data_IF_212440981628
#
_entry.id   IF_212440981628
#
_cell.length_a   1.000
_cell.length_b   1.000
_cell.length_c   1.000
_cell.angle_alpha   90.00
_cell.angle_beta   90.00
_cell.angle_gamma   90.00
#
_symmetry.space_group_name_H-M   'P 1'
#
loop_
_entity.id
_entity.type
_entity.pdbx_description
1 polymer ?
#
# COMPACT_ATOMS: atom_id res chain seq x y z
N UNK A 1 8.91 -12.88 -30.45
CA UNK A 1 7.97 -13.27 -29.26
C UNK A 1 8.75 -12.31 -27.86
N UNK A 2 7.78 -11.55 -27.62
CA UNK A 2 7.63 -10.95 -26.44
C UNK A 2 6.99 -11.50 -24.75
N UNK A 3 7.64 -11.92 -24.01
CA UNK A 3 7.76 -12.78 -22.74
C UNK A 3 6.80 -11.75 -21.70
N UNK A 4 5.94 -11.44 -21.98
CA UNK A 4 5.34 -10.40 -20.94
C UNK A 4 5.50 -11.05 -19.41
N UNK A 5 6.64 -10.69 -19.10
CA UNK A 5 6.63 -11.10 -17.13
C UNK A 5 5.23 -10.84 -16.67
N UNK A 6 5.99 -11.84 -15.04
CA UNK A 6 5.15 -11.26 -14.27
C UNK A 6 5.03 -10.43 -13.52
N UNK A 7 4.10 -8.92 -13.08
CA UNK A 7 4.33 -7.90 -12.66
C UNK A 7 4.45 -8.24 -11.14
N UNK A 8 5.59 -7.85 -10.20
CA UNK A 8 5.28 -7.91 -9.00
C UNK A 8 4.73 -6.66 -8.61
N UNK A 9 4.04 -7.29 -7.28
CA UNK A 9 3.18 -6.32 -6.59
C UNK A 9 3.64 -6.15 -5.20
N UNK A 10 3.83 -5.05 -4.35
CA UNK A 10 4.22 -4.98 -3.15
C UNK A 10 3.61 -4.18 -2.13
N UNK A 11 3.14 -5.06 -1.33
CA UNK A 11 2.48 -4.22 0.07
C UNK A 11 3.58 -3.60 1.33
N UNK A 12 3.19 -2.48 1.56
CA UNK A 12 4.03 -2.29 2.27
C UNK A 12 3.89 -1.91 3.83
N UNK A 13 3.82 -1.88 4.61
CA UNK A 13 3.21 -1.45 6.18
C UNK A 13 4.33 -0.54 6.88
N UNK A 14 3.65 1.06 7.08
CA UNK A 14 4.94 1.60 7.41
C UNK A 14 4.18 2.04 9.17
N UNK A 15 5.28 2.58 10.13
CA UNK A 15 4.22 2.70 11.31
C UNK A 15 4.88 3.88 11.65
N UNK A 16 4.44 5.00 12.12
CA UNK A 16 5.07 6.51 12.92
C UNK A 16 4.73 6.67 14.46
N UNK A 17 5.38 7.30 14.98
CA UNK A 17 4.95 8.04 15.88
C UNK A 17 3.79 8.97 15.62
N UNK A 18 4.06 9.59 14.78
CA UNK A 18 2.83 10.39 14.39
C UNK A 18 2.76 10.72 13.50
N UNK A 19 1.63 11.35 12.65
CA UNK A 19 1.12 11.77 11.05
C UNK A 19 0.74 13.35 11.44
N UNK A 20 1.37 14.23 11.91
CA UNK A 20 -0.02 15.49 11.91
C UNK A 20 0.93 16.30 10.67
N UNK A 21 1.83 16.83 10.79
CA UNK A 21 2.28 17.42 9.69
C UNK A 21 1.59 17.58 8.03
N UNK A 22 0.54 18.40 8.19
CA UNK A 22 -0.27 18.65 6.60
C UNK A 22 1.09 18.58 5.45
N UNK A 23 2.13 19.85 5.53
CA UNK A 23 2.85 19.32 4.48
C UNK A 23 3.47 18.18 4.21
N UNK A 24 3.94 17.01 4.81
CA UNK A 24 4.08 15.89 4.97
C UNK A 24 3.05 14.76 4.09
N UNK A 25 1.94 15.25 4.84
CA UNK A 25 0.96 14.36 4.49
C UNK A 25 0.22 14.89 2.83
N UNK A 26 0.49 16.20 2.35
CA UNK A 26 0.27 16.42 1.01
C UNK A 26 1.28 16.05 0.05
N UNK A 27 2.99 15.79 0.60
CA UNK A 27 3.66 15.32 0.11
C UNK A 27 3.80 14.06 -0.15
N UNK A 28 3.04 13.17 0.64
CA UNK A 28 3.31 11.77 0.67
C UNK A 28 1.76 11.37 -0.65
N UNK A 29 0.65 12.00 -0.33
CA UNK A 29 -0.78 12.22 -1.54
C UNK A 29 -0.57 12.49 -2.73
N UNK A 30 0.39 13.04 -2.77
CA UNK A 30 0.77 13.50 -4.41
C UNK A 30 1.91 12.68 -4.82
N UNK A 31 2.98 12.38 -4.13
CA UNK A 31 3.72 11.20 -4.91
C UNK A 31 3.11 10.11 -4.93
N UNK A 32 2.33 9.44 -4.17
CA UNK A 32 1.25 8.22 -4.48
C UNK A 32 0.39 8.57 -5.75
N UNK A 33 0.14 9.25 -6.28
CA UNK A 33 -0.63 10.22 -7.08
C UNK A 33 0.03 9.71 -7.95
N UNK A 34 1.37 10.39 -8.49
CA UNK A 34 2.22 10.77 -9.56
C UNK A 34 2.51 9.30 -10.01
N UNK A 35 3.14 8.29 -8.75
CA UNK A 35 3.34 6.96 -8.74
C UNK A 35 2.41 6.04 -8.68
N UNK A 36 1.20 6.54 -9.30
CA UNK A 36 -0.49 5.93 -9.77
C UNK A 36 -0.78 4.56 -8.17
N UNK A 37 0.01 4.79 -7.15
CA UNK A 37 0.24 3.70 -6.34
C UNK A 37 -1.48 3.60 -5.49
N UNK A 38 -1.49 2.76 -4.94
CA UNK A 38 -3.05 2.67 -3.98
C UNK A 38 -2.30 2.88 -1.97
N UNK A 39 -2.96 3.66 -1.71
CA UNK A 39 -1.96 4.09 -0.29
C UNK A 39 -3.33 4.45 0.90
N UNK A 40 -3.57 3.61 1.66
CA UNK A 40 -4.52 3.94 3.30
C UNK A 40 -3.13 4.52 4.40
N UNK A 41 -3.32 5.97 4.55
CA UNK A 41 -2.99 6.46 5.57
C UNK A 41 -3.88 6.53 6.67
N UNK A 42 -3.56 6.01 7.80
CA UNK A 42 -4.21 6.53 9.02
C UNK A 42 -3.16 7.89 9.73
N UNK A 43 -4.07 9.01 10.10
CA UNK A 43 -3.14 10.48 10.19
C UNK A 43 -3.27 10.15 11.79
N UNK A 44 -2.15 11.13 12.68
CA UNK A 44 -2.27 11.18 13.98
C UNK A 44 -1.54 10.72 14.74
N UNK A 45 -1.91 10.10 15.71
CA UNK A 45 -0.77 8.98 16.78
C UNK A 45 -2.00 7.93 17.30
N UNK A 46 -1.20 6.67 16.90
CA UNK A 46 0.09 6.28 16.32
C UNK A 46 -0.41 6.37 14.44
N UNK A 47 0.70 6.90 13.82
CA UNK A 47 0.56 6.91 12.50
C UNK A 47 0.67 5.77 11.32
N UNK A 48 -0.24 5.59 10.64
CA UNK A 48 0.18 4.47 9.82
C UNK A 48 -0.07 4.83 8.62
N UNK A 49 0.85 4.17 7.62
CA UNK A 49 0.89 4.30 5.99
C UNK A 49 0.77 3.28 5.56
N UNK A 50 0.05 2.20 4.58
CA UNK A 50 -0.36 1.20 3.74
C UNK A 50 -0.21 1.50 2.31
N UNK A 51 0.76 1.09 1.72
CA UNK A 51 0.93 1.52 -0.01
C UNK A 51 1.05 -0.01 -0.99
N UNK A 52 0.74 -0.33 -1.63
CA UNK A 52 0.45 -1.08 -2.69
C UNK A 52 1.15 -0.38 -4.18
N UNK A 53 1.53 -1.28 -4.57
CA UNK A 53 1.55 -0.96 -6.42
C UNK A 53 2.79 -1.74 -6.95
N UNK A 54 3.81 -1.94 -7.91
CA UNK A 54 4.61 -2.10 -8.41
C UNK A 54 6.04 -2.34 -7.54
N UNK A 55 6.63 -3.59 -7.36
CA UNK A 55 7.46 -3.65 -6.64
C UNK A 55 8.78 -2.39 -6.09
N UNK A 56 8.96 -2.08 -7.57
CA UNK A 56 10.34 -0.69 -7.65
C UNK A 56 9.68 0.36 -7.55
N UNK A 57 8.43 1.22 -7.20
CA UNK A 57 7.94 2.13 -7.53
C UNK A 57 7.55 2.01 -5.80
N UNK A 58 7.17 0.95 -5.31
CA UNK A 58 6.62 1.09 -3.55
C UNK A 58 7.78 1.07 -3.11
N UNK A 59 9.55 0.49 -3.13
CA UNK A 59 10.51 0.54 -2.65
C UNK A 59 10.73 1.94 -2.96
N UNK A 60 10.82 2.59 -3.73
CA UNK A 60 11.49 4.43 -4.10
C UNK A 60 10.25 5.07 -3.40
N UNK A 61 9.18 4.71 -3.38
CA UNK A 61 8.11 5.58 -1.93
C UNK A 61 8.25 5.57 -0.80
N UNK A 62 8.36 3.77 -0.78
CA UNK A 62 9.19 3.82 0.48
C UNK A 62 10.77 4.87 1.52
N UNK A 63 11.23 4.49 0.68
CA UNK A 63 11.86 5.46 0.59
C UNK A 63 12.57 7.23 0.90
N UNK A 64 11.36 7.06 -0.32
CA UNK A 64 11.51 8.88 -0.08
C UNK A 64 10.65 9.47 1.03
N UNK A 65 9.50 8.65 1.48
CA UNK A 65 8.81 8.99 3.26
C UNK A 65 9.56 8.63 4.10
N UNK A 66 10.55 7.42 3.96
CA UNK A 66 11.63 7.60 5.21
C UNK A 66 12.74 8.99 5.54
N UNK A 67 13.21 8.81 4.05
CA UNK A 67 14.27 10.40 3.71
C UNK A 67 13.45 11.42 4.89
N UNK A 68 11.91 11.57 4.89
CA UNK A 68 11.71 12.75 5.08
C UNK A 68 11.95 12.84 6.79
N UNK A 69 11.87 13.91 7.62
CA UNK A 69 12.06 14.06 9.20
C UNK A 69 10.96 13.65 10.06
N UNK A 70 11.17 12.54 10.74
CA UNK A 70 10.35 11.57 11.62
C UNK A 70 10.77 11.69 12.50
N UNK A 71 10.15 11.80 13.64
CA UNK A 71 10.42 11.48 15.46
C UNK A 71 10.65 9.79 15.56
N UNK A 72 9.80 8.96 14.67
CA UNK A 72 10.21 7.82 14.67
C UNK A 72 9.27 7.33 13.44
N UNK A 73 10.19 6.16 12.76
CA UNK A 73 9.30 5.76 11.73
C UNK A 73 10.07 4.74 11.31
N UNK A 74 8.98 3.43 10.91
CA UNK A 74 9.43 1.51 10.71
C UNK A 74 8.69 1.13 9.73
N UNK A 75 9.51 0.55 9.00
CA UNK A 75 8.88 -0.34 7.84
C UNK A 75 8.37 -1.53 8.63
N UNK A 76 7.69 -2.26 8.86
CA UNK A 76 7.07 -3.17 9.83
C UNK A 76 6.61 -4.45 9.41
N UNK A 77 5.80 -4.30 7.99
CA UNK A 77 5.34 -5.61 7.23
C UNK A 77 5.54 -5.27 5.61
N UNK A 78 6.02 -6.25 5.12
CA UNK A 78 6.09 -6.06 3.78
C UNK A 78 5.78 -7.72 3.02
N UNK A 79 4.59 -7.66 1.66
CA UNK A 79 4.26 -8.42 1.55
C UNK A 79 4.44 -8.38 -0.45
N UNK A 80 5.42 -9.36 -1.02
CA UNK A 80 5.52 -9.58 -2.54
C UNK A 80 4.52 -10.03 -2.87
N UNK A 81 3.68 -10.19 -3.74
CA UNK A 81 2.83 -10.84 -4.87
C UNK A 81 3.25 -11.24 -5.92
N UNK A 82 3.36 -11.82 -6.82
CA UNK A 82 3.06 -11.93 -8.50
C UNK A 82 1.78 -11.93 -9.22
N UNK A 83 1.53 -10.83 -9.65
CA UNK A 83 0.61 -9.99 -10.41
C UNK A 83 0.42 -11.01 -11.69
N UNK A 84 0.02 -12.34 -12.42
CA UNK A 84 -0.07 -12.31 -13.77
C UNK A 84 -0.66 -11.56 -14.39
N UNK A 85 0.09 -11.03 -15.57
CA UNK A 85 -0.33 -10.05 -16.53
C UNK A 85 -1.78 -11.17 -17.17
N UNK A 86 -2.81 -10.44 -17.20
CA UNK A 86 -4.50 -10.54 -17.43
C UNK A 86 -4.57 -11.17 -19.02
N UNK A 87 -4.42 -12.51 -18.59
CA UNK A 87 -3.88 -13.76 -19.30
C UNK A 87 -5.32 -13.09 -20.54
N UNK A 88 -4.66 -12.84 -21.62
CA UNK A 88 -5.54 -12.51 -22.91
C UNK A 88 -6.02 -13.96 -23.56
N UNK A 89 -7.66 -14.07 -23.20
CA UNK A 89 -8.61 -15.32 -22.61
C UNK A 89 -8.53 -16.32 -24.07
N UNK A 90 -7.89 -17.41 -23.54
CA UNK A 90 -8.61 -18.85 -23.70
C UNK A 90 -8.40 -19.58 -22.76
N UNK A 91 -9.62 -20.00 -22.19
CA UNK A 91 -9.61 -21.62 -21.33
C UNK A 91 -10.23 -21.36 -20.33
N UNK A 92 -11.57 -22.04 -19.47
CA UNK A 92 -11.89 -22.81 -18.67
C UNK A 92 -11.29 -22.85 -17.64
N UNK A 93 -10.46 -22.09 -16.37
CA UNK A 93 -10.32 -22.51 -15.63
C UNK A 93 -11.04 -21.94 -14.10
N UNK A 94 -11.06 -22.47 -13.34
CA UNK A 94 -11.42 -21.57 -12.15
C UNK A 94 -11.03 -20.28 -11.45
N UNK A 95 -11.04 -19.35 -12.20
CA UNK A 95 -10.59 -18.43 -11.95
C UNK A 95 -10.94 -18.02 -10.61
N UNK A 96 -9.42 -17.96 -9.95
CA UNK A 96 -9.51 -17.28 -8.49
C UNK A 96 -9.90 -15.71 -9.29
N UNK A 97 -10.81 -15.05 -7.79
CA UNK A 97 -10.79 -13.54 -8.24
C UNK A 97 -9.59 -12.63 -8.22
N UNK A 98 -9.34 -12.37 -8.74
CA UNK A 98 -8.19 -11.13 -8.61
C UNK A 98 -8.32 -10.62 -7.42
N UNK A 99 -7.23 -10.76 -6.00
CA UNK A 99 -7.30 -10.21 -5.43
C UNK A 99 -7.08 -8.56 -5.45
N UNK A 100 -8.19 -7.82 -4.90
CA UNK A 100 -8.92 -6.49 -5.32
C UNK A 100 -7.17 -5.80 -4.62
N UNK A 101 -7.07 -5.09 -5.48
CA UNK A 101 -5.93 -3.97 -5.53
C UNK A 101 -6.56 -2.67 -4.69
N UNK A 102 -5.47 -1.79 -3.72
CA UNK A 102 -5.51 -0.96 -2.89
C UNK A 102 -6.30 0.15 -4.12
N UNK A 103 -5.47 0.59 -5.21
CA UNK A 103 -5.43 1.38 -6.58
C UNK A 103 -6.91 1.17 -6.72
N UNK A 104 -7.75 0.10 -6.79
CA UNK A 104 -9.05 -0.17 -7.53
C UNK A 104 -10.07 0.43 -6.49
N UNK A 105 -9.70 1.25 -5.24
CA UNK A 105 -10.94 1.61 -4.62
C UNK A 105 -10.78 3.49 -4.21
N UNK A 106 -9.32 3.93 -4.35
CA UNK A 106 -9.11 5.09 -4.46
C UNK A 106 -7.74 5.55 -4.20
N UNK A 107 -6.59 5.81 -5.31
CA UNK A 107 -4.90 5.78 -4.88
C UNK A 107 -4.83 6.37 -3.36
N UNK A 108 -4.90 7.27 -3.11
CA UNK A 108 -5.09 7.61 -1.77
C UNK A 108 -5.61 7.75 -0.56
N UNK A 109 -5.57 7.51 0.46
CA UNK A 109 -6.97 7.69 1.37
C UNK A 109 -6.54 7.79 3.23
N UNK A 110 -6.83 8.83 3.56
CA UNK A 110 -6.50 8.99 5.26
C UNK A 110 -7.57 8.82 5.39
N UNK A 111 -7.55 8.52 7.06
CA UNK A 111 -8.27 8.28 8.09
C UNK A 111 -7.72 8.54 9.43
N UNK A 112 -8.81 8.84 9.91
CA UNK A 112 -8.55 9.60 11.34
C UNK A 112 -8.32 8.46 12.26
N UNK A 113 -9.93 7.49 12.52
CA UNK A 113 -9.99 6.41 13.42
C UNK A 113 -8.88 4.77 12.85
N UNK A 114 -8.72 4.31 13.52
CA UNK A 114 -8.00 3.12 13.15
C UNK A 114 -9.02 2.01 13.03
N UNK A 115 -10.21 2.49 13.45
CA UNK A 115 -11.72 1.28 13.04
C UNK A 115 -12.14 1.39 11.55
N UNK A 116 -11.71 2.43 10.56
CA UNK A 116 -12.11 2.80 9.67
C UNK A 116 -10.91 1.95 8.32
N UNK A 117 -9.79 2.66 8.90
CA UNK A 117 -8.34 1.88 8.31
C UNK A 117 -8.79 0.15 8.43
N UNK A 118 -8.41 -0.26 9.85
CA UNK A 118 -9.06 -1.69 9.96
C UNK A 118 -10.38 -2.10 9.36
N UNK A 119 -11.44 -1.44 9.17
CA UNK A 119 -12.67 -2.13 7.80
C UNK A 119 -12.31 -2.03 6.69
N UNK A 120 -11.44 -1.27 5.94
CA UNK A 120 -10.97 -1.07 4.92
C UNK A 120 -10.11 -2.10 4.55
N UNK A 121 -8.92 -2.68 5.36
CA UNK A 121 -7.80 -3.25 5.12
C UNK A 121 -8.58 -4.76 5.20
N UNK A 122 -9.61 -4.89 5.46
CA UNK A 122 -10.36 -5.89 6.10
C UNK A 122 -11.16 -6.50 4.73
N UNK A 123 -11.31 -5.77 3.95
CA UNK A 123 -11.83 -5.69 2.43
C UNK A 123 -10.73 -6.01 1.42
N UNK A 124 -9.66 -5.86 1.95
CA UNK A 124 -8.61 -6.49 1.01
C UNK A 124 -7.54 -7.54 1.73
N UNK A 125 -8.04 -8.31 2.70
CA UNK A 125 -7.19 -9.21 3.24
C UNK A 125 -5.99 -8.71 3.85
N UNK A 126 -5.56 -7.66 3.98
CA UNK A 126 -4.46 -7.30 4.80
C UNK A 126 -4.59 -7.16 6.40
N UNK A 127 -5.35 -7.13 7.03
CA UNK A 127 -5.28 -7.53 8.61
C UNK A 127 -4.07 -8.13 9.24
N UNK A 128 -4.02 -8.92 8.44
CA UNK A 128 -2.52 -9.90 9.04
C UNK A 128 -1.38 -8.83 9.38
N UNK A 129 -1.45 -8.52 8.08
CA UNK A 129 0.03 -7.31 8.03
C UNK A 129 0.08 -6.10 8.72
N UNK A 130 -1.19 -5.37 9.08
CA UNK A 130 -1.25 -4.64 10.23
C UNK A 130 -0.89 -5.45 11.78
N UNK A 131 -2.11 -6.30 12.01
CA UNK A 131 -1.49 -6.81 13.07
C UNK A 131 -0.16 -7.21 13.62
N UNK A 132 0.54 -7.58 12.73
CA UNK A 132 2.12 -8.17 12.67
C UNK A 132 2.61 -6.65 12.68
N UNK A 133 2.19 -5.78 12.23
CA UNK A 133 2.74 -4.30 11.72
C UNK A 133 2.75 -3.49 13.54
N UNK A 134 1.33 -3.58 14.64
CA UNK A 134 1.36 -3.37 15.33
C UNK A 134 1.51 -3.89 16.91
N UNK A 135 1.92 -4.84 16.42
CA UNK A 135 1.67 -5.76 17.84
C UNK A 135 3.63 -6.64 17.63
#
# INVERSE_FOLDING_TARGET
MSTQAATKIRTSVMVFHHIYSSKKRRAMKEWAQDANLGALCKVGNAGILVVEGPDEIVQDYVSKVKQMRWQSCHLRSERIREDDPPARSKGKGKKEEPQPRLKDCAGYVEYEKVSELNSQMDKFGLQGMIKEALF
#
